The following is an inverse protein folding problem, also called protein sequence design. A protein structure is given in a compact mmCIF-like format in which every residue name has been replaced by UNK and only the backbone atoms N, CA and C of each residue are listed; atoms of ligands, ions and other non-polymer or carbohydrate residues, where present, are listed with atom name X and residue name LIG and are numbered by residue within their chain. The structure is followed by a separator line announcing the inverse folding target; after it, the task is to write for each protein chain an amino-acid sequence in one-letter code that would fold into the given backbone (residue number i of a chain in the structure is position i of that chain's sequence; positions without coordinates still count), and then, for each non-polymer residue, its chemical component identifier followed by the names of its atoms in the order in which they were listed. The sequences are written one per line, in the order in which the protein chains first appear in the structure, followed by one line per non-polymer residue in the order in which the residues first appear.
data_IF_500409933661
#
_entry.id   IF_500409933661
#
_cell.length_a   1.000
_cell.length_b   1.000
_cell.length_c   1.000
_cell.angle_alpha   90.00
_cell.angle_beta   90.00
_cell.angle_gamma   90.00
#
_symmetry.space_group_name_H-M   'P 1'
#
loop_
_entity.id
_entity.type
_entity.pdbx_description
1 polymer ?
#
# COMPACT_ATOMS: atom_id res chain seq x y z
N UNK A 1 24.77 46.43 -59.23
CA UNK A 1 23.19 45.78 -59.76
C UNK A 1 23.22 44.49 -58.80
N UNK A 2 22.68 44.68 -57.29
CA UNK A 2 22.86 43.08 -56.22
C UNK A 2 21.53 43.25 -55.48
N UNK A 3 20.82 42.84 -56.29
CA UNK A 3 19.17 42.65 -55.70
C UNK A 3 19.02 42.07 -54.02
N UNK A 4 18.75 42.46 -52.96
CA UNK A 4 18.41 41.70 -51.90
C UNK A 4 16.45 41.81 -51.29
N UNK A 5 16.04 40.89 -51.82
CA UNK A 5 14.93 40.31 -51.20
C UNK A 5 14.60 40.12 -50.01
N UNK A 6 13.66 40.64 -49.55
CA UNK A 6 13.32 40.88 -48.22
C UNK A 6 12.31 39.88 -47.88
N UNK A 7 12.21 38.45 -47.30
CA UNK A 7 11.38 38.01 -47.13
C UNK A 7 10.58 38.01 -45.59
N UNK A 8 9.46 38.59 -45.91
CA UNK A 8 8.27 38.58 -45.04
C UNK A 8 7.84 37.42 -43.81
N UNK A 9 8.43 37.15 -42.82
CA UNK A 9 7.99 35.76 -41.88
C UNK A 9 6.81 36.17 -41.64
N UNK A 10 5.57 35.28 -42.24
CA UNK A 10 4.53 35.61 -41.59
C UNK A 10 4.25 34.49 -40.02
N UNK A 11 4.20 35.38 -39.34
CA UNK A 11 4.03 35.06 -38.17
C UNK A 11 2.29 34.30 -38.06
N UNK A 12 1.44 33.29 -37.91
CA UNK A 12 0.34 32.45 -37.50
C UNK A 12 0.52 31.98 -36.25
N UNK A 13 -0.29 32.78 -35.19
CA UNK A 13 -0.89 33.02 -34.59
C UNK A 13 -2.36 31.97 -34.58
N UNK A 14 -2.05 31.18 -34.17
CA UNK A 14 -3.11 29.73 -33.65
C UNK A 14 -3.90 30.07 -33.03
N UNK A 15 -5.27 30.42 -33.03
CA UNK A 15 -5.96 30.86 -31.91
C UNK A 15 -6.42 29.50 -31.25
N UNK A 16 -5.69 29.35 -29.86
CA UNK A 16 -6.68 28.21 -29.43
C UNK A 16 -7.43 27.92 -29.07
N UNK A 17 -8.73 27.02 -29.20
CA UNK A 17 -10.04 27.38 -29.08
C UNK A 17 -10.01 27.34 -27.47
N UNK A 18 -10.54 29.12 -26.82
CA UNK A 18 -11.66 29.04 -25.40
C UNK A 18 -12.28 27.76 -25.30
N UNK A 19 -12.08 27.27 -24.67
CA UNK A 19 -13.01 26.00 -24.19
C UNK A 19 -14.56 26.47 -23.94
N UNK A 20 -15.61 25.72 -24.43
CA UNK A 20 -16.71 25.90 -24.15
C UNK A 20 -17.09 26.06 -22.73
N UNK A 21 -17.91 26.71 -22.34
CA UNK A 21 -18.80 26.45 -21.18
C UNK A 21 -19.39 25.83 -20.34
N UNK A 22 -19.72 24.39 -21.62
CA UNK A 22 -20.17 23.21 -20.83
C UNK A 22 -18.80 22.11 -20.15
N UNK A 23 -17.84 22.29 -20.21
CA UNK A 23 -16.81 21.71 -19.64
C UNK A 23 -16.95 21.98 -17.86
N UNK A 24 -17.78 22.86 -17.47
CA UNK A 24 -17.72 23.16 -16.08
C UNK A 24 -18.39 22.19 -15.19
N UNK A 25 -18.57 20.56 -15.20
CA UNK A 25 -19.57 19.98 -14.13
C UNK A 25 -18.65 18.81 -14.79
N UNK A 26 -17.70 18.02 -14.47
CA UNK A 26 -17.33 17.05 -14.81
C UNK A 26 -17.56 16.66 -13.42
N UNK A 27 -18.82 15.48 -12.67
CA UNK A 27 -18.79 14.80 -11.54
C UNK A 27 -17.40 14.74 -10.75
N UNK A 28 -17.38 15.08 -9.27
CA UNK A 28 -16.22 14.54 -8.95
C UNK A 28 -15.69 13.09 -8.50
N UNK A 29 -15.05 12.32 -8.92
CA UNK A 29 -14.70 10.75 -9.21
C UNK A 29 -13.97 10.53 -8.02
N UNK A 30 -14.76 9.17 -6.88
CA UNK A 30 -13.44 8.31 -6.32
C UNK A 30 -12.24 8.55 -6.76
N UNK A 31 -10.94 8.48 -6.29
CA UNK A 31 -9.57 8.28 -6.23
C UNK A 31 -9.18 7.24 -5.44
N UNK A 32 -8.28 6.78 -5.94
CA UNK A 32 -7.35 5.58 -4.97
C UNK A 32 -5.94 5.61 -5.11
N UNK A 33 -5.32 5.61 -3.56
CA UNK A 33 -3.78 6.23 -3.42
C UNK A 33 -3.45 4.65 -3.10
N UNK A 34 -2.47 4.12 -3.59
CA UNK A 34 -2.24 2.75 -3.68
C UNK A 34 -0.79 3.02 -2.45
N UNK A 35 -0.77 2.69 -1.45
CA UNK A 35 0.49 2.89 -0.84
C UNK A 35 1.45 1.08 -0.26
N UNK A 36 2.36 0.99 -0.67
CA UNK A 36 3.53 0.11 -1.22
C UNK A 36 3.57 -0.34 0.37
N UNK A 37 4.10 -1.99 0.62
CA UNK A 37 4.46 -2.42 2.31
C UNK A 37 5.99 -2.35 1.81
N UNK A 38 6.63 -2.86 3.15
CA UNK A 38 8.13 -3.45 2.89
C UNK A 38 8.18 -3.78 1.43
N UNK A 39 9.68 -4.18 1.28
CA UNK A 39 9.93 -4.87 -0.23
C UNK A 39 9.97 -3.70 -1.28
N UNK A 40 9.63 -2.40 -0.87
CA UNK A 40 9.07 -1.53 -2.37
C UNK A 40 10.03 -0.54 -1.82
N UNK A 41 10.27 0.37 -3.29
CA UNK A 41 11.06 1.29 -3.80
C UNK A 41 10.03 1.97 -4.28
N UNK A 42 9.67 3.65 -4.09
CA UNK A 42 9.16 4.15 -5.14
C UNK A 42 7.81 3.51 -5.91
N UNK A 43 7.10 2.51 -5.83
CA UNK A 43 6.27 1.62 -6.61
C UNK A 43 6.73 0.76 -7.14
N UNK A 44 8.10 0.52 -7.04
CA UNK A 44 8.72 -0.65 -7.89
C UNK A 44 9.21 -1.78 -6.43
N UNK A 45 9.33 -3.19 -6.62
CA UNK A 45 9.37 -4.14 -5.81
C UNK A 45 11.02 -3.88 -5.76
N UNK A 46 11.50 -4.01 -4.14
CA UNK A 46 13.39 -3.98 -4.05
C UNK A 46 13.40 -5.02 -2.94
N UNK A 47 13.97 -5.91 -3.46
CA UNK A 47 14.33 -6.91 -2.23
C UNK A 47 15.63 -7.97 -3.15
N UNK A 48 16.36 -7.61 -2.45
CA UNK A 48 18.03 -7.63 -2.39
C UNK A 48 18.05 -8.38 -4.29
N UNK A 49 18.22 -9.72 -3.99
CA UNK A 49 18.32 -10.68 -4.74
C UNK A 49 17.15 -11.19 -5.86
N UNK A 50 16.13 -10.73 -5.44
CA UNK A 50 14.50 -10.70 -6.46
C UNK A 50 14.53 -10.13 -6.95
N UNK A 51 14.75 -8.32 -7.08
CA UNK A 51 14.83 -7.56 -7.83
C UNK A 51 15.19 -7.63 -8.94
N UNK A 52 16.37 -8.47 -9.44
CA UNK A 52 16.74 -8.28 -10.76
C UNK A 52 16.45 -9.95 -11.27
N UNK A 53 15.29 -10.52 -11.17
CA UNK A 53 15.31 -11.78 -11.39
C UNK A 53 13.51 -10.95 -11.93
N UNK A 54 13.05 -10.33 -10.47
CA UNK A 54 11.73 -9.53 -11.47
C UNK A 54 11.70 -8.22 -12.63
N UNK A 55 13.14 -7.23 -12.63
CA UNK A 55 12.90 -6.38 -13.19
C UNK A 55 13.09 -7.52 -15.07
N UNK A 56 13.69 -8.08 -15.11
CA UNK A 56 14.34 -8.93 -16.53
C UNK A 56 12.66 -9.39 -16.73
N UNK A 57 11.73 -10.25 -16.31
CA UNK A 57 10.36 -10.14 -16.30
C UNK A 57 9.09 -9.55 -16.54
N UNK A 58 9.70 -8.09 -16.56
CA UNK A 58 8.78 -7.12 -16.62
C UNK A 58 7.48 -6.65 -15.61
N UNK A 59 7.88 -7.38 -14.51
CA UNK A 59 6.83 -7.55 -13.28
C UNK A 59 7.82 -6.64 -12.02
N UNK A 60 8.57 -5.73 -11.92
CA UNK A 60 9.26 -5.11 -11.19
C UNK A 60 8.28 -4.18 -10.47
N UNK A 61 6.93 -3.84 -10.55
CA UNK A 61 5.87 -3.14 -10.27
C UNK A 61 5.03 -3.31 -9.30
N UNK A 62 4.98 -2.83 -7.80
CA UNK A 62 4.10 -3.49 -7.14
C UNK A 62 3.45 -3.50 -6.91
N UNK A 63 2.70 -2.56 -7.57
CA UNK A 63 1.04 -2.65 -7.97
C UNK A 63 0.39 -2.90 -9.40
N UNK A 64 1.46 -3.38 -10.07
CA UNK A 64 1.48 -3.55 -11.47
C UNK A 64 0.25 -4.12 -12.14
N UNK A 65 -0.31 -4.87 -11.36
CA UNK A 65 -1.67 -5.75 -11.74
C UNK A 65 -3.00 -4.97 -11.45
N UNK A 66 -2.66 -4.21 -9.93
CA UNK A 66 -3.90 -3.41 -9.36
C UNK A 66 -3.88 -2.61 -9.93
N UNK A 67 -2.84 -1.52 -10.70
CA UNK A 67 -3.30 -0.84 -11.43
C UNK A 67 -3.88 -0.79 -12.67
N UNK A 68 -3.68 -1.81 -12.82
CA UNK A 68 -4.19 -2.15 -14.31
C UNK A 68 -5.77 -2.61 -14.25
N UNK A 69 -6.09 -3.17 -13.08
CA UNK A 69 -7.34 -3.74 -13.33
C UNK A 69 -8.34 -2.36 -12.21
N UNK A 70 -7.73 -1.70 -11.23
CA UNK A 70 -8.40 -0.33 -11.00
C UNK A 70 -8.76 0.45 -12.45
N UNK A 71 -7.56 0.57 -13.18
CA UNK A 71 -7.86 1.50 -14.77
C UNK A 71 -9.38 1.17 -15.30
N UNK A 72 -9.36 -0.48 -15.57
CA UNK A 72 -10.24 -1.11 -16.21
C UNK A 72 -12.06 -0.98 -15.74
N UNK A 73 -12.15 -1.07 -14.15
CA UNK A 73 -13.19 -0.35 -13.45
C UNK A 73 -13.30 1.34 -13.39
N UNK A 74 -12.23 2.13 -13.96
CA UNK A 74 -12.46 3.35 -13.90
C UNK A 74 -12.43 4.39 -12.25
N UNK A 75 -11.53 3.53 -11.90
CA UNK A 75 -11.01 4.32 -10.65
C UNK A 75 -9.83 4.84 -10.85
N UNK A 76 -9.36 6.08 -10.75
CA UNK A 76 -8.33 6.77 -11.23
C UNK A 76 -6.96 6.47 -9.89
N UNK A 77 -6.59 6.30 -9.99
CA UNK A 77 -5.17 5.99 -9.30
C UNK A 77 -3.36 6.88 -9.31
N UNK A 78 -3.31 6.61 -8.24
CA UNK A 78 -1.68 7.07 -7.74
C UNK A 78 -1.02 6.29 -7.00
N UNK A 79 0.22 6.43 -7.03
CA UNK A 79 0.99 6.29 -6.07
C UNK A 79 1.90 6.60 -4.96
N UNK A 80 1.87 6.29 -3.92
CA UNK A 80 3.13 6.89 -2.81
C UNK A 80 3.26 5.80 -2.07
N UNK A 81 4.52 5.82 -0.91
CA UNK A 81 5.69 7.10 -1.48
C UNK A 81 6.32 7.34 -3.13
N UNK A 82 6.90 8.24 -3.62
CA UNK A 82 7.15 8.17 -4.93
C UNK A 82 8.84 7.60 -4.74
N UNK A 83 9.90 8.35 -3.44
CA UNK A 83 10.81 8.57 -3.35
C UNK A 83 11.36 7.05 -3.48
N UNK A 84 12.78 6.71 -4.10
CA UNK A 84 13.38 5.60 -3.95
C UNK A 84 14.80 6.01 -3.27
N UNK A 85 14.55 5.31 -1.96
CA UNK A 85 15.36 5.45 -0.77
C UNK A 85 15.90 3.26 -0.93
N UNK A 86 15.74 2.68 -1.37
CA UNK A 86 15.85 1.52 -1.31
C UNK A 86 15.29 0.62 -0.17
N UNK A 87 13.60 1.41 0.09
CA UNK A 87 13.25 0.83 1.23
C UNK A 87 13.84 0.97 2.84
N UNK A 88 14.31 1.61 3.53
CA UNK A 88 14.82 1.71 4.52
C UNK A 88 14.42 2.58 5.27
N UNK A 89 13.94 3.57 4.97
CA UNK A 89 13.29 4.66 5.75
C UNK A 89 11.73 4.23 6.92
N UNK A 90 12.11 4.94 7.77
CA UNK A 90 10.94 4.80 8.89
C UNK A 90 9.06 4.76 8.31
N UNK A 91 7.99 4.10 8.73
CA UNK A 91 6.52 4.34 8.33
C UNK A 91 6.21 5.64 8.50
N UNK A 92 6.72 6.54 9.46
CA UNK A 92 6.06 7.82 9.91
C UNK A 92 6.86 8.72 8.28
N UNK A 93 8.24 8.51 8.13
CA UNK A 93 8.71 9.17 7.08
C UNK A 93 7.71 9.01 5.62
N UNK A 94 7.55 7.80 5.20
CA UNK A 94 6.97 7.23 4.22
C UNK A 94 5.38 7.58 4.61
N UNK A 95 4.68 7.82 5.50
CA UNK A 95 3.50 8.46 5.53
C UNK A 95 3.39 9.96 5.64
N UNK A 96 4.43 11.20 5.75
CA UNK A 96 4.85 12.09 5.20
C UNK A 96 4.68 12.54 4.10
N UNK A 97 5.39 11.52 3.33
CA UNK A 97 5.79 11.90 1.94
C UNK A 97 4.94 11.41 0.84
N UNK A 98 3.44 10.44 1.24
CA UNK A 98 2.06 10.20 1.01
C UNK A 98 1.69 11.55 1.65
N UNK A 99 1.64 12.03 2.38
CA UNK A 99 0.83 13.36 2.66
C UNK A 99 0.77 14.48 1.52
N UNK A 100 2.18 14.98 1.65
CA UNK A 100 2.86 15.59 0.78
C UNK A 100 2.56 15.44 -1.06
N UNK A 101 2.59 14.25 -1.15
CA UNK A 101 2.14 14.02 -2.73
C UNK A 101 0.68 13.95 -2.47
N UNK A 102 -0.11 13.51 -1.95
CA UNK A 102 -1.50 13.83 -2.32
C UNK A 102 -2.02 15.15 -2.45
N UNK A 103 -1.35 16.10 -1.00
CA UNK A 103 -1.48 17.49 -0.80
C UNK A 103 -1.32 18.13 -1.89
N UNK A 104 -0.22 17.88 -2.96
CA UNK A 104 0.54 18.12 -4.45
C UNK A 104 -0.42 17.65 -5.28
N UNK A 105 -1.32 16.67 -5.47
CA UNK A 105 -2.28 15.68 -6.12
C UNK A 105 -3.46 16.55 -6.10
N UNK A 106 -4.05 17.00 -5.37
CA UNK A 106 -4.91 18.02 -4.75
C UNK A 106 -4.83 19.27 -4.78
N UNK A 107 -4.14 19.88 -5.11
CA UNK A 107 -3.85 21.32 -5.31
C UNK A 107 -3.39 21.67 -7.00
N UNK A 108 -2.93 20.48 -7.71
CA UNK A 108 -2.73 20.28 -9.19
C UNK A 108 -3.89 19.83 -9.70
N UNK A 109 -5.21 19.85 -8.98
CA UNK A 109 -6.12 19.32 -9.45
C UNK A 109 -6.13 17.40 -10.47
N UNK A 110 -5.25 16.78 -9.78
CA UNK A 110 -5.47 15.58 -10.64
C UNK A 110 -6.49 14.73 -9.66
N UNK A 111 -6.25 15.11 -7.90
CA UNK A 111 -7.54 14.60 -7.18
C UNK A 111 -8.45 15.66 -7.34
N UNK A 112 -9.32 15.67 -7.74
CA UNK A 112 -10.36 17.03 -7.64
C UNK A 112 -11.36 16.61 -7.00
N UNK A 113 -11.03 18.25 -5.91
CA UNK A 113 -11.43 18.25 -5.02
C UNK A 113 -11.42 20.33 -4.97
N UNK A 114 -12.99 20.23 -5.32
CA UNK A 114 -13.25 21.84 -4.97
C UNK A 114 -13.52 22.35 -3.78
N UNK A 115 -12.90 23.66 -3.71
CA UNK A 115 -13.31 24.69 -2.75
C UNK A 115 -14.62 25.13 -3.23
N UNK A 116 -15.24 25.67 -2.04
CA UNK A 116 -15.34 25.66 -0.86
C UNK A 116 -15.69 24.11 -0.59
N UNK A 117 -16.30 23.46 -0.64
CA UNK A 117 -16.91 22.31 -0.27
C UNK A 117 -16.23 20.77 -0.52
N UNK A 118 -15.30 20.96 0.66
CA UNK A 118 -14.40 19.88 1.01
C UNK A 118 -15.16 18.34 1.21
N UNK A 119 -14.96 17.43 0.25
CA UNK A 119 -15.61 16.03 0.09
C UNK A 119 -14.57 15.20 -0.17
N UNK A 120 -14.99 13.95 1.16
CA UNK A 120 -14.28 12.58 0.76
C UNK A 120 -14.57 11.92 -0.48
N UNK A 121 -13.40 11.71 -0.91
CA UNK A 121 -13.33 10.99 -2.42
C UNK A 121 -12.20 10.12 -2.52
N UNK A 122 -11.23 10.09 -1.23
CA UNK A 122 -10.16 9.43 -1.31
C UNK A 122 -10.30 7.73 -0.82
N UNK A 123 -10.16 7.32 -1.43
CA UNK A 123 -9.67 5.66 -0.99
C UNK A 123 -8.08 5.24 -0.71
N UNK A 124 -8.07 4.77 0.44
CA UNK A 124 -6.36 5.19 1.05
C UNK A 124 -6.63 3.13 0.90
N UNK A 125 -5.46 2.28 -0.08
CA UNK A 125 -5.26 1.28 -0.07
C UNK A 125 -3.90 0.39 0.19
N UNK A 126 -3.51 0.00 1.30
CA UNK A 126 -2.08 0.02 1.76
C UNK A 126 -1.92 -1.49 1.45
N UNK A 127 -1.33 -2.18 0.96
CA UNK A 127 -1.03 -3.18 1.34
C UNK A 127 0.59 -3.82 2.31
N UNK A 128 0.64 -4.96 2.85
CA UNK A 128 1.72 -5.26 4.13
C UNK A 128 1.66 -3.80 4.92
N UNK A 129 3.12 -3.46 5.46
CA UNK A 129 3.04 -2.26 5.95
C UNK A 129 2.42 -1.10 5.52
N UNK A 130 2.27 -1.28 4.18
CA UNK A 130 1.39 0.07 3.53
C UNK A 130 0.42 0.64 4.31
N UNK A 131 -0.95 -0.69 4.60
CA UNK A 131 -1.76 -0.43 5.67
C UNK A 131 -1.17 0.51 6.86
N UNK A 132 -0.38 0.28 7.61
CA UNK A 132 -0.17 0.84 8.80
C UNK A 132 0.58 2.26 8.37
N UNK A 133 0.87 2.76 7.25
CA UNK A 133 1.12 3.82 6.20
C UNK A 133 -0.18 4.07 6.15
N UNK A 134 -1.45 3.86 5.17
CA UNK A 134 -2.51 4.60 5.25
C UNK A 134 -2.90 4.47 6.53
N UNK A 135 -3.34 3.97 7.18
CA UNK A 135 -3.81 4.41 8.90
C UNK A 135 -2.93 6.16 9.46
N UNK A 136 -1.84 6.05 9.03
CA UNK A 136 -1.18 7.62 9.51
C UNK A 136 -1.34 8.41 8.80
N UNK A 137 -1.51 7.96 7.72
CA UNK A 137 -1.88 9.05 6.30
C UNK A 137 -3.64 9.79 6.41
N UNK A 138 -4.22 8.78 7.17
CA UNK A 138 -5.64 8.91 7.30
C UNK A 138 -5.81 10.08 8.24
N UNK A 139 -4.82 9.97 9.05
CA UNK A 139 -4.73 10.57 10.70
C UNK A 139 -4.51 11.99 10.76
N UNK A 140 -3.77 12.16 9.54
CA UNK A 140 -3.33 13.60 9.36
C UNK A 140 -3.98 14.44 8.97
N UNK A 141 -4.04 15.77 10.15
CA UNK A 141 -4.90 16.70 9.62
C UNK A 141 -5.31 17.67 8.53
N UNK A 142 -4.30 17.48 7.76
CA UNK A 142 -4.32 17.96 6.16
C UNK A 142 -5.03 17.13 5.31
N UNK A 143 -5.40 15.97 5.47
CA UNK A 143 -5.73 15.02 4.64
C UNK A 143 -7.53 14.51 5.12
N UNK A 144 -7.42 14.49 6.27
CA UNK A 144 -8.66 13.90 7.42
C UNK A 144 -9.80 14.35 6.96
N UNK A 145 -9.87 15.27 6.06
CA UNK A 145 -11.85 16.27 5.43
C UNK A 145 -11.89 15.42 3.75
N UNK A 146 -10.32 14.65 3.68
CA UNK A 146 -10.53 14.30 2.08
C UNK A 146 -10.66 13.01 1.91
N UNK A 147 -10.16 12.01 2.97
CA UNK A 147 -10.18 10.55 3.25
C UNK A 147 -11.70 9.81 3.30
N UNK A 148 -12.57 9.38 2.58
CA UNK A 148 -13.85 8.17 2.58
C UNK A 148 -13.18 7.21 3.78
N UNK A 149 -12.10 6.59 2.87
CA UNK A 149 -11.83 5.07 3.76
C UNK A 149 -10.61 4.55 3.45
N UNK A 150 -10.04 3.79 4.45
CA UNK A 150 -8.98 2.90 4.26
C UNK A 150 -9.46 1.91 4.31
N UNK A 151 -8.44 1.02 3.20
CA UNK A 151 -9.10 -0.36 2.69
C UNK A 151 -7.16 -1.06 2.78
N UNK A 152 -6.90 -2.16 4.29
CA UNK A 152 -5.99 -3.19 4.18
C UNK A 152 -5.89 -4.07 3.77
N UNK A 153 -4.18 -4.71 3.01
CA UNK A 153 -4.60 -5.89 2.67
C UNK A 153 -3.08 -6.64 3.21
N UNK A 154 -3.74 -7.93 3.66
CA UNK A 154 -2.26 -8.41 4.50
C UNK A 154 -1.49 -7.23 5.37
N UNK A 155 -1.82 -6.94 6.70
CA UNK A 155 -1.30 -5.12 6.86
C UNK A 155 -0.96 -6.24 8.47
N UNK A 156 0.06 -6.30 8.67
CA UNK A 156 0.24 -6.63 10.05
C UNK A 156 0.22 -4.98 11.11
N UNK A 157 -1.19 -5.05 11.74
CA UNK A 157 -1.42 -3.84 12.83
C UNK A 157 -1.17 -4.07 13.71
N UNK A 158 -0.90 -5.07 14.29
CA UNK A 158 -0.37 -4.99 15.92
C UNK A 158 1.26 -5.87 15.44
N UNK A 159 1.85 -5.38 14.46
CA UNK A 159 2.90 -6.34 14.33
C UNK A 159 3.15 -7.15 13.82
N UNK A 160 4.62 -8.43 13.85
CA UNK A 160 4.59 -9.81 13.20
C UNK A 160 5.79 -10.33 13.83
N UNK A 161 5.43 -11.36 14.28
CA UNK A 161 6.24 -12.36 15.50
C UNK A 161 7.43 -12.69 14.88
N UNK A 162 7.83 -12.56 12.95
CA UNK A 162 9.01 -12.54 12.36
C UNK A 162 9.61 -11.18 12.66
N UNK A 163 9.49 -10.30 13.10
CA UNK A 163 10.33 -8.75 13.00
C UNK A 163 11.10 -9.14 14.51
N UNK A 164 10.25 -9.92 15.46
CA UNK A 164 10.77 -10.06 17.13
C UNK A 164 11.97 -10.89 16.83
N UNK A 165 11.66 -12.15 15.77
CA UNK A 165 12.49 -13.19 15.93
C UNK A 165 13.75 -12.24 15.03
N UNK A 166 13.78 -11.54 14.53
CA UNK A 166 14.95 -11.04 13.31
C UNK A 166 15.63 -10.56 13.95
N UNK A 167 15.06 -9.47 15.30
CA UNK A 167 16.26 -8.64 16.24
C UNK A 167 16.67 -9.74 16.73
N UNK A 168 15.96 -10.43 17.65
CA UNK A 168 16.31 -11.63 18.80
C UNK A 168 17.55 -12.57 18.40
N UNK A 169 17.43 -12.63 16.80
CA UNK A 169 18.44 -13.71 15.92
C UNK A 169 20.01 -12.56 15.76
N UNK A 170 19.30 -11.32 15.26
CA UNK A 170 20.28 -10.14 14.78
C UNK A 170 21.41 -9.98 16.19
N UNK A 171 20.91 -9.80 17.56
CA UNK A 171 21.38 -9.19 18.70
C UNK A 171 22.11 -10.65 19.29
N UNK A 172 21.67 -11.95 19.33
CA UNK A 172 22.12 -13.08 20.23
C UNK A 172 23.14 -13.64 19.25
N UNK A 173 23.22 -13.61 17.85
CA UNK A 173 23.69 -14.36 17.21
C UNK A 173 22.93 -15.17 16.41
N UNK A 174 23.07 -15.56 15.14
CA UNK A 174 22.33 -15.94 14.19
C UNK A 174 22.16 -18.13 14.81
N UNK A 175 20.80 -18.72 14.89
CA UNK A 175 21.41 -19.94 15.83
C UNK A 175 20.76 -20.81 14.77
N UNK A 176 20.77 -20.52 13.56
CA UNK A 176 20.50 -21.12 12.00
C UNK A 176 20.90 -20.51 11.08
N UNK A 177 22.23 -20.75 10.23
CA UNK A 177 22.87 -20.22 9.18
C UNK A 177 21.39 -20.41 7.90
N UNK A 178 20.25 -21.16 8.12
CA UNK A 178 19.26 -21.33 6.93
C UNK A 178 18.64 -19.97 7.26
N UNK A 179 18.59 -19.80 8.23
CA UNK A 179 17.73 -18.54 8.18
C UNK A 179 18.54 -17.51 7.71
N UNK A 180 19.67 -17.07 8.54
CA UNK A 180 20.58 -16.01 8.27
C UNK A 180 20.84 -15.46 6.54
N UNK A 181 20.70 -16.83 5.78
CA UNK A 181 21.26 -16.76 4.41
C UNK A 181 19.69 -16.25 4.24
N UNK A 182 18.77 -17.07 4.26
CA UNK A 182 17.53 -16.05 3.64
C UNK A 182 16.54 -14.55 4.12
N UNK A 183 17.43 -14.33 5.18
CA UNK A 183 16.66 -12.94 5.72
C UNK A 183 18.13 -11.81 5.53
N UNK A 184 19.58 -12.50 5.63
CA UNK A 184 20.55 -11.39 4.58
C UNK A 184 20.35 -11.12 2.83
N UNK A 185 20.02 -12.45 2.62
CA UNK A 185 19.62 -12.85 1.18
C UNK A 185 18.52 -12.06 0.63
N UNK A 186 17.43 -11.88 1.25
CA UNK A 186 16.74 -10.69 0.78
C UNK A 186 16.55 -9.11 1.55
N UNK A 187 17.51 -9.05 1.99
CA UNK A 187 17.85 -7.96 2.70
C UNK A 187 17.20 -7.26 3.84
N UNK A 188 16.17 -8.34 4.63
CA UNK A 188 15.35 -8.26 5.58
C UNK A 188 16.32 -7.95 6.75
N UNK A 189 17.01 -6.90 7.44
CA UNK A 189 18.58 -6.87 8.45
C UNK A 189 17.59 -5.54 8.99
N UNK A 190 17.59 -5.09 10.48
CA UNK A 190 17.75 -4.14 10.95
C UNK A 190 18.63 -3.03 10.90
N UNK A 191 19.45 -3.10 10.86
CA UNK A 191 20.40 -2.49 9.72
C UNK A 191 20.42 -2.16 8.56
N UNK A 192 19.62 -2.66 7.70
CA UNK A 192 19.07 -2.29 6.25
C UNK A 192 17.71 -1.62 6.21
N UNK A 193 17.14 -2.04 6.97
CA UNK A 193 15.96 -1.98 6.92
C UNK A 193 15.52 -0.99 8.56
N UNK A 194 15.14 0.19 8.63
CA UNK A 194 15.04 0.77 9.93
C UNK A 194 13.76 0.88 10.22
N UNK A 195 12.37 0.84 9.35
CA UNK A 195 11.30 -0.02 9.81
C UNK A 195 10.94 -1.10 10.69
N UNK A 196 11.99 -2.08 11.03
CA UNK A 196 11.60 -3.46 10.80
C UNK A 196 11.56 -3.33 12.89
N UNK A 197 12.05 -2.16 13.59
CA UNK A 197 11.55 -2.03 15.00
C UNK A 197 10.31 -1.80 15.15
N UNK A 198 9.49 -0.93 14.03
CA UNK A 198 7.94 -0.44 14.25
C UNK A 198 7.48 -1.40 13.73
N UNK A 199 7.47 -2.84 13.17
CA UNK A 199 7.00 -3.92 12.92
C UNK A 199 7.10 -5.18 14.15
N UNK A 200 7.69 -4.40 15.34
CA UNK A 200 7.90 -5.72 16.01
C UNK A 200 6.46 -5.54 16.92
N UNK A 201 5.58 -6.99 17.70
CA UNK A 201 5.34 -7.68 18.51
C UNK A 201 5.34 -7.26 19.98
N UNK A 202 6.29 -7.30 19.93
CA UNK A 202 7.32 -7.11 21.51
C UNK A 202 7.09 -5.34 21.50
N UNK A 203 6.81 -4.95 22.64
CA UNK A 203 6.85 -3.58 22.91
C UNK A 203 8.02 -3.26 23.69
N UNK A 204 8.92 -1.98 23.39
CA UNK A 204 10.14 -1.69 24.25
C UNK A 204 9.64 -0.69 25.08
N UNK A 205 9.45 -0.70 26.31
CA UNK A 205 8.97 0.13 27.25
C UNK A 205 9.47 1.46 27.23
N UNK A 206 11.05 1.51 26.61
CA UNK A 206 11.99 2.77 27.24
C UNK A 206 11.78 3.70 25.16
N UNK A 207 10.91 3.12 24.07
CA UNK A 207 10.86 3.16 23.02
C UNK A 207 9.43 3.23 22.70
N UNK A 208 8.04 4.32 23.35
CA UNK A 208 7.04 4.18 22.58
C UNK A 208 7.01 4.69 21.75
N UNK A 209 7.88 5.81 21.28
CA UNK A 209 7.20 6.49 19.47
C UNK A 209 7.44 5.59 18.37
N UNK A 210 8.42 4.32 18.79
CA UNK A 210 8.89 3.44 17.68
C UNK A 210 7.50 2.50 17.22
N UNK A 211 6.26 2.71 17.71
CA UNK A 211 5.09 1.68 17.37
C UNK A 211 3.84 2.71 17.60
N UNK A 212 4.13 3.85 17.09
CA UNK A 212 3.16 5.14 16.80
C UNK A 212 2.05 4.74 15.51
N UNK A 213 2.75 3.70 14.17
CA UNK A 213 2.37 3.15 13.33
C UNK A 213 0.58 2.33 13.73
N UNK A 214 1.20 1.50 14.80
CA UNK A 214 0.60 0.45 15.06
C UNK A 214 -0.92 1.02 16.29
N UNK A 215 -0.45 2.16 16.78
CA UNK A 215 -1.51 2.94 17.70
C UNK A 215 -2.13 3.86 17.12
N UNK A 216 -2.00 3.77 15.80
CA UNK A 216 -3.18 5.00 14.99
C UNK A 216 -4.62 4.50 15.06
N UNK A 217 -5.13 5.28 15.77
CA UNK A 217 -6.79 4.85 16.05
C UNK A 217 -7.44 5.21 14.71
N UNK A 218 -8.51 4.33 14.80
CA UNK A 218 -9.41 4.45 14.08
C UNK A 218 -10.48 5.90 14.01
N UNK A 219 -10.66 6.45 13.13
CA UNK A 219 -11.45 7.78 12.64
C UNK A 219 -12.94 7.52 12.73
N UNK A 220 -14.04 7.97 13.63
CA UNK A 220 -15.01 7.50 13.51
C UNK A 220 -16.08 7.76 12.14
N UNK A 221 -15.40 8.61 11.61
CA UNK A 221 -16.12 9.56 10.01
C UNK A 221 -15.19 8.41 8.75
N UNK A 222 -14.08 8.17 9.01
CA UNK A 222 -13.65 7.02 8.09
C UNK A 222 -13.66 5.71 7.87
N UNK A 223 -14.35 5.03 6.95
CA UNK A 223 -14.35 3.63 7.02
C UNK A 223 -13.38 2.84 7.21
N UNK A 224 -13.15 1.80 7.57
CA UNK A 224 -12.03 1.02 7.68
C UNK A 224 -12.33 -0.44 7.39
N UNK A 225 -11.74 -1.00 6.02
CA UNK A 225 -11.75 -2.61 5.56
C UNK A 225 -10.62 -3.03 5.47
N UNK A 226 -10.36 -4.47 6.40
CA UNK A 226 -9.35 -5.44 6.03
C UNK A 226 -9.82 -6.62 5.32
N UNK A 227 -9.16 -6.94 4.53
CA UNK A 227 -8.60 -8.27 3.53
C UNK A 227 -7.75 -9.31 4.50
N UNK A 228 -7.81 -9.76 4.76
CA UNK A 228 -7.09 -10.84 5.72
C UNK A 228 -6.60 -12.29 4.77
N UNK A 229 -4.98 -12.83 4.67
CA UNK A 229 -4.79 -13.71 4.13
C UNK A 229 -4.44 -15.17 4.80
N UNK A 230 -4.34 -15.78 4.36
CA UNK A 230 -3.42 -17.30 5.26
C UNK A 230 -2.83 -17.92 3.93
N UNK A 231 -1.56 -18.58 4.41
CA UNK A 231 -1.01 -19.76 3.47
C UNK A 231 -1.30 -20.98 3.86
N UNK A 232 -1.82 -21.43 3.04
CA UNK A 232 -1.84 -23.39 2.77
C UNK A 232 -0.88 -23.77 2.43
N UNK A 233 -0.28 -23.27 1.45
CA UNK A 233 0.49 -23.74 0.50
C UNK A 233 1.58 -22.62 -0.47
N UNK A 234 3.06 -22.56 0.00
CA UNK A 234 3.49 -21.28 -1.36
C UNK A 234 4.35 -21.74 -1.99
N UNK A 235 4.37 -21.06 -3.59
CA UNK A 235 5.17 -21.76 -4.20
C UNK A 235 6.88 -21.03 -4.20
N UNK A 236 6.73 -19.76 -3.04
CA UNK A 236 8.42 -18.92 -2.99
C UNK A 236 8.98 -19.99 -1.59
N UNK A 237 9.86 -20.26 -1.83
CA UNK A 237 10.45 -21.31 -0.46
C UNK A 237 11.11 -20.06 0.88
N UNK A 238 11.20 -18.78 0.68
CA UNK A 238 11.48 -18.11 1.85
C UNK A 238 10.23 -18.07 2.31
N UNK A 239 8.82 -17.92 2.01
CA UNK A 239 7.73 -17.76 2.76
C UNK A 239 7.22 -18.88 3.46
N UNK A 240 8.06 -20.15 3.39
CA UNK A 240 7.87 -21.40 3.98
C UNK A 240 8.34 -21.71 4.83
N UNK A 241 9.53 -20.86 5.10
CA UNK A 241 11.19 -21.22 5.81
C UNK A 241 10.34 -19.80 6.88
N UNK A 242 9.72 -18.52 6.27
CA UNK A 242 9.06 -17.84 7.50
C UNK A 242 7.77 -18.22 8.33
N UNK A 243 6.97 -18.99 7.15
CA UNK A 243 5.77 -19.72 8.01
C UNK A 243 5.67 -20.21 9.25
N UNK A 244 6.84 -21.38 9.14
CA UNK A 244 7.37 -22.02 9.94
C UNK A 244 8.02 -21.26 10.89
N UNK A 245 8.67 -20.09 10.91
CA UNK A 245 9.35 -19.69 12.05
C UNK A 245 7.83 -18.86 12.37
N UNK A 246 6.79 -18.36 12.20
CA UNK A 246 6.33 -17.53 12.50
C UNK A 246 4.97 -18.54 13.34
N UNK A 247 4.82 -19.70 12.86
CA UNK A 247 4.06 -20.34 13.48
C UNK A 247 4.76 -20.99 15.07
N UNK A 248 5.69 -21.07 15.03
CA UNK A 248 6.66 -21.18 16.34
C UNK A 248 6.77 -19.92 17.02
N UNK A 249 7.08 -18.69 16.62
CA UNK A 249 6.75 -17.51 17.17
C UNK A 249 5.63 -17.33 18.00
N UNK A 250 4.32 -17.05 17.32
CA UNK A 250 2.81 -16.91 17.88
C UNK A 250 2.73 -18.29 18.68
N UNK A 251 2.80 -19.56 18.83
CA UNK A 251 2.57 -20.13 19.89
C UNK A 251 3.85 -19.87 21.33
N UNK A 252 4.86 -20.08 21.32
CA UNK A 252 6.10 -19.45 22.02
C UNK A 252 5.60 -17.83 22.79
N UNK A 253 4.67 -17.40 21.89
CA UNK A 253 4.63 -16.35 22.46
C UNK A 253 2.64 -16.09 23.04
N UNK A 254 2.11 -16.83 23.36
CA UNK A 254 0.61 -17.42 23.47
C UNK A 254 -0.03 -16.25 22.34
N UNK A 255 0.13 -15.91 21.44
CA UNK A 255 -0.56 -15.10 20.37
C UNK A 255 -1.15 -16.07 19.40
N UNK A 256 -1.52 -17.51 19.57
CA UNK A 256 -2.38 -18.42 18.90
C UNK A 256 -3.66 -18.72 19.68
N UNK A 257 -4.13 -17.86 20.89
CA UNK A 257 -5.47 -17.63 21.51
C UNK A 257 -6.61 -17.17 21.01
N UNK A 258 -6.57 -16.70 19.30
CA UNK A 258 -7.18 -16.01 18.70
C UNK A 258 -8.01 -17.35 17.98
N UNK A 259 -9.16 -16.70 17.05
CA UNK A 259 -9.79 -17.48 16.39
C UNK A 259 -9.14 -17.92 15.16
N UNK A 260 -7.72 -17.30 15.02
CA UNK A 260 -6.88 -17.51 14.06
C UNK A 260 -6.08 -18.65 14.09
N UNK A 261 -5.52 -18.84 15.18
CA UNK A 261 -4.81 -19.98 15.56
C UNK A 261 -3.46 -19.53 15.58
N UNK A 262 -2.32 -20.49 14.66
CA UNK A 262 -1.39 -20.00 14.04
C UNK A 262 -1.23 -19.30 12.49
N UNK A 263 -2.60 -19.51 11.74
CA UNK A 263 -2.42 -18.95 10.93
C UNK A 263 -2.09 -17.38 10.33
N UNK A 264 -1.20 -17.69 8.91
CA UNK A 264 -0.56 -16.56 8.24
C UNK A 264 -0.22 -16.65 7.54
N UNK A 265 0.77 -15.66 6.52
CA UNK A 265 0.74 -15.85 5.23
C UNK A 265 2.09 -15.43 4.80
N UNK A 266 3.04 -15.86 5.40
CA UNK A 266 4.26 -16.07 5.72
C UNK A 266 5.12 -15.06 5.96
N UNK A 267 4.58 -13.97 6.40
CA UNK A 267 5.33 -12.87 6.74
C UNK A 267 4.50 -12.20 7.84
N UNK A 268 2.73 -11.84 8.02
CA UNK A 268 2.18 -11.69 9.20
C UNK A 268 1.18 -12.80 9.70
N UNK A 269 0.63 -12.45 11.17
CA UNK A 269 -0.27 -13.80 11.07
C UNK A 269 -1.43 -12.68 10.86
N UNK A 270 -2.51 -13.78 10.59
CA UNK A 270 -3.97 -13.75 10.25
C UNK A 270 -4.98 -12.59 11.64
N UNK A 271 -4.43 -12.96 12.68
CA UNK A 271 -4.81 -11.72 13.78
C UNK A 271 -4.50 -10.84 13.99
N UNK A 272 -3.31 -10.58 13.00
CA UNK A 272 -2.88 -9.01 12.90
C UNK A 272 -3.26 -8.32 11.74
N UNK A 273 -3.96 -9.09 11.08
CA UNK A 273 -4.36 -8.27 9.43
C UNK A 273 -5.79 -7.97 9.47
N UNK A 274 -6.04 -7.76 11.13
CA UNK A 274 -7.73 -7.47 11.40
C UNK A 274 -7.78 -6.05 11.66
N UNK A 275 -8.25 -4.82 10.87
CA UNK A 275 -8.76 -3.74 11.23
C UNK A 275 -9.62 -3.45 10.59
N UNK A 276 -10.78 -2.79 11.29
CA UNK A 276 -12.39 -2.29 10.94
C UNK A 276 -12.96 -3.32 10.43
N UNK A 277 -13.51 -3.55 9.79
CA UNK A 277 -14.46 -4.24 9.08
C UNK A 277 -13.73 -5.32 8.00
N UNK A 278 -13.69 -6.60 8.34
CA UNK A 278 -12.93 -7.50 7.40
C UNK A 278 -13.88 -8.03 6.17
N UNK A 279 -13.10 -7.65 4.95
CA UNK A 279 -14.26 -7.96 3.69
C UNK A 279 -14.28 -9.21 3.30
N UNK A 280 -13.54 -9.89 3.77
CA UNK A 280 -12.54 -11.43 3.32
C UNK A 280 -11.64 -11.97 4.31
N UNK A 281 -11.19 -13.24 3.67
CA UNK A 281 -10.37 -14.03 4.24
C UNK A 281 -9.59 -14.81 3.12
N UNK A 282 -8.82 -15.02 2.21
CA UNK A 282 -8.32 -15.79 1.43
C UNK A 282 -7.01 -16.55 1.20
N UNK A 283 -6.71 -17.55 0.54
CA UNK A 283 -6.07 -18.76 0.48
C UNK A 283 -4.98 -18.00 -0.25
N UNK A 284 -3.75 -17.58 0.27
CA UNK A 284 -2.99 -16.58 -0.40
C UNK A 284 -1.99 -16.29 0.60
N UNK A 285 -0.31 -16.58 -0.11
CA UNK A 285 0.56 -16.47 0.85
C UNK A 285 0.88 -14.44 0.55
N UNK A 286 1.58 -13.69 1.34
CA UNK A 286 2.03 -12.44 1.09
C UNK A 286 2.54 -11.93 0.11
N UNK A 287 2.95 -12.90 -0.88
CA UNK A 287 3.29 -12.16 -2.25
C UNK A 287 2.06 -12.37 -3.49
N UNK A 288 1.24 -13.58 -3.32
CA UNK A 288 -0.16 -14.30 -3.88
C UNK A 288 -1.13 -12.62 -3.92
N UNK A 289 -1.12 -12.18 -2.56
CA UNK A 289 -2.02 -11.18 -3.18
C UNK A 289 -2.08 -9.74 -3.92
N UNK A 290 -0.42 -9.42 -4.01
CA UNK A 290 -0.27 -8.31 -4.77
C UNK A 290 0.08 -8.75 -6.28
N UNK A 291 -0.51 -10.65 -6.41
CA UNK A 291 -0.47 -10.54 -7.82
C UNK A 291 0.79 -10.25 -8.88
N UNK A 292 2.15 -10.39 -7.85
CA UNK A 292 3.03 -10.32 -8.75
C UNK A 292 3.78 -10.93 -9.65
N UNK A 293 3.90 -10.68 -11.07
CA UNK A 293 4.88 -11.50 -11.74
C UNK A 293 3.85 -13.00 -11.87
N UNK A 294 4.95 -14.04 -11.92
CA UNK A 294 4.00 -14.87 -12.53
C UNK A 294 2.66 -15.96 -11.15
N UNK A 295 2.81 -15.06 -10.05
CA UNK A 295 1.85 -15.40 -9.30
C UNK A 295 0.44 -14.28 -9.51
N UNK A 296 0.47 -13.61 -10.58
CA UNK A 296 -0.82 -13.55 -11.18
C UNK A 296 -1.58 -14.38 -11.86
N UNK A 297 -1.17 -15.37 -12.19
CA UNK A 297 -2.07 -16.98 -12.54
C UNK A 297 -2.03 -17.69 -11.18
N UNK A 298 -1.49 -17.41 -9.85
CA UNK A 298 -1.99 -18.58 -8.93
C UNK A 298 -3.43 -18.13 -8.34
N UNK A 299 -4.09 -19.56 -7.75
CA UNK A 299 -5.37 -19.37 -6.72
C UNK A 299 -5.44 -18.46 -6.08
N UNK A 300 -4.62 -18.02 -5.05
CA UNK A 300 -3.94 -16.85 -4.14
C UNK A 300 -4.47 -15.56 -5.12
N UNK A 301 -3.76 -15.28 -5.84
CA UNK A 301 -4.06 -14.21 -6.36
C UNK A 301 -5.36 -13.84 -7.36
N UNK A 302 -5.89 -14.76 -7.67
CA UNK A 302 -6.98 -14.71 -8.41
C UNK A 302 -8.06 -14.65 -7.04
N UNK A 303 -8.43 -15.56 -6.09
CA UNK A 303 -9.23 -15.20 -4.79
C UNK A 303 -8.73 -13.86 -4.30
N UNK A 304 -8.03 -12.98 -4.79
CA UNK A 304 -7.60 -11.65 -3.70
C UNK A 304 -8.54 -10.99 -4.88
N UNK A 305 -8.38 -10.94 -5.94
CA UNK A 305 -8.79 -10.31 -7.39
C UNK A 305 -10.27 -10.22 -6.94
N UNK A 306 -11.07 -11.79 -6.73
CA UNK A 306 -12.67 -12.12 -6.43
C UNK A 306 -13.05 -11.32 -5.24
N UNK A 307 -12.32 -10.94 -3.98
CA UNK A 307 -12.67 -10.42 -3.13
C UNK A 307 -12.63 -8.95 -3.48
N UNK A 308 -11.51 -8.22 -3.46
CA UNK A 308 -10.86 -7.01 -3.24
C UNK A 308 -11.39 -6.20 -4.39
N UNK A 309 -11.17 -6.44 -5.61
CA UNK A 309 -11.89 -5.43 -6.49
C UNK A 309 -13.25 -5.21 -7.46
N UNK A 310 -13.97 -6.39 -6.65
CA UNK A 310 -15.49 -6.10 -6.92
C UNK A 310 -16.01 -5.30 -5.67
N UNK A 311 -15.11 -5.29 -4.61
CA UNK A 311 -15.17 -4.44 -3.23
C UNK A 311 -14.89 -3.16 -3.30
N UNK A 312 -14.09 -2.81 -3.90
CA UNK A 312 -13.24 -1.23 -4.36
C UNK A 312 -14.09 -0.74 -5.39
N UNK A 313 -14.68 -1.12 -6.31
CA UNK A 313 -15.66 -0.87 -7.62
C UNK A 313 -16.87 -0.76 -6.73
N UNK A 314 -17.26 -1.59 -5.94
CA UNK A 314 -18.58 -1.23 -4.79
C UNK A 314 -18.41 0.11 -4.12
N UNK A 315 -17.20 0.37 -3.45
CA UNK A 315 -17.21 1.40 -3.16
C UNK A 315 -16.78 2.85 -3.46
N UNK A 316 -15.99 2.40 -4.96
CA UNK A 316 -15.79 3.67 -5.68
C UNK A 316 -17.37 4.17 -6.30
N UNK A 317 -18.67 3.64 -6.36
CA UNK A 317 -20.14 3.40 -6.47
C UNK A 317 -20.75 4.17 -5.48
N UNK A 318 -20.28 4.20 -4.35
CA UNK A 318 -20.90 4.35 -3.35
C UNK A 318 -20.40 6.24 -3.09
N UNK A 319 -19.13 6.22 -3.07
CA UNK A 319 -18.01 7.60 -2.92
C UNK A 319 -18.99 8.25 -3.93
N UNK A 320 -19.06 7.56 -5.22
CA UNK A 320 -19.79 8.36 -6.04
C UNK A 320 -20.92 9.32 -6.16
N UNK A 321 -21.89 8.40 -5.65
CA UNK A 321 -23.06 8.71 -5.08
C UNK A 321 -23.48 9.60 -3.98
N UNK A 322 -22.72 9.52 -2.97
CA UNK A 322 -22.44 10.86 -1.84
C UNK A 322 -22.10 11.80 -2.13
N UNK A 323 -21.38 11.92 -4.06
CA UNK A 323 -20.88 13.43 -3.96
C UNK A 323 -21.88 13.85 -4.74
N UNK A 324 -22.75 13.00 -5.41
CA UNK A 324 -23.97 14.08 -5.88
C UNK A 324 -25.10 14.08 -5.44
N UNK A 325 -25.38 13.58 -4.29
CA UNK A 325 -26.17 13.79 -3.34
C UNK A 325 -26.17 15.18 -2.43
N UNK A 326 -24.89 15.51 -2.40
CA UNK A 326 -24.51 16.93 -1.49
C UNK A 326 -24.56 18.17 -2.38
N UNK A 327 -25.15 18.04 -3.77
CA UNK A 327 -24.83 19.21 -4.78
C UNK A 327 -26.30 19.37 -4.76
N UNK A 328 -27.36 19.06 -4.22
CA UNK A 328 -28.95 19.51 -4.42
C UNK A 328 -29.16 20.16 -3.07
N UNK A 329 -28.37 20.79 -2.27
CA UNK A 329 -28.25 21.48 -0.91
C UNK A 329 -27.32 22.83 -1.16
#
# INVERSE_FOLDING_TARGET
MIGKVVAILGLFISLTSVGSADDVYSPLKPYVVLIPGAGSNGGEIYVKNLTRLLKITGHGQYFGEYLQILGEIGLPTMLCPKTKDKDRRPLLTRALECVVAIQAAIVQGTIQNRRPIVRRNIILLGHSMGGNIARMVANDPRLKPFIHSVVTVATPHQGTPIADFIFDQYSKGWESELYRTVIEGIGFTPIEKEYLAELRTERLPDSPGVYYAQDVRALPFISYYSLTNSMEHTLMPPLEVTNLVLKNEIKKRGLDQTSYGVANDGLAPEYSMVFGKVIGSVRADHWETLCIGILKFTTGCEQTKQVLFPFLKSLGQEVAAQLLTKEEI
#
